data_IF_158553119121
#
_entry.id   IF_158553119121
#
_cell.length_a   1.000
_cell.length_b   1.000
_cell.length_c   1.000
_cell.angle_alpha   90.00
_cell.angle_beta   90.00
_cell.angle_gamma   90.00
#
_symmetry.space_group_name_H-M   'P 1'
#
loop_
_entity.id
_entity.type
_entity.pdbx_description
1 polymer ?
#
# COMPACT_ATOMS: atom_id res chain seq x y z
N UNK A 1 -5.79 -37.57 6.73
CA UNK A 1 -5.90 -36.73 6.00
C UNK A 1 -7.37 -36.23 5.39
N UNK A 2 -7.51 -34.93 6.20
CA UNK A 2 -8.66 -34.38 5.50
C UNK A 2 -9.09 -34.46 4.24
N UNK A 3 -10.65 -34.80 4.30
CA UNK A 3 -10.87 -35.34 2.44
C UNK A 3 -11.03 -34.47 1.95
N UNK A 4 -10.75 -32.86 1.98
CA UNK A 4 -10.31 -31.78 1.08
C UNK A 4 -9.38 -32.10 0.21
N UNK A 5 -10.29 -31.53 -1.18
CA UNK A 5 -9.13 -31.06 -2.31
C UNK A 5 -7.81 -29.87 -1.57
N UNK A 6 -6.62 -29.79 -1.43
CA UNK A 6 -5.59 -29.14 -0.70
C UNK A 6 -5.86 -27.85 -1.64
N UNK A 7 -5.90 -28.18 -3.18
CA UNK A 7 -5.45 -27.42 -4.17
C UNK A 7 -6.52 -26.19 -4.16
N UNK A 8 -7.66 -26.80 -4.18
CA UNK A 8 -9.14 -25.83 -3.67
C UNK A 8 -9.03 -25.52 -2.24
N UNK A 9 -8.88 -25.82 -1.10
CA UNK A 9 -8.34 -24.77 0.34
C UNK A 9 -7.35 -23.82 -0.17
N UNK A 10 -6.36 -23.99 -1.01
CA UNK A 10 -4.92 -22.90 -1.27
C UNK A 10 -5.98 -21.72 -1.36
N UNK A 11 -6.65 -22.23 -2.40
CA UNK A 11 -7.70 -21.15 -3.39
C UNK A 11 -8.49 -20.36 -2.78
N UNK A 12 -9.30 -21.27 -1.72
CA UNK A 12 -9.97 -20.35 -1.04
C UNK A 12 -9.62 -19.71 -0.32
N UNK A 13 -8.36 -19.75 0.47
CA UNK A 13 -7.34 -18.80 1.57
C UNK A 13 -6.59 -17.70 0.57
N UNK A 14 -6.35 -18.02 -0.36
CA UNK A 14 -5.85 -16.98 -1.31
C UNK A 14 -6.91 -15.95 -1.77
N UNK A 15 -8.68 -15.75 -1.25
CA UNK A 15 -9.31 -15.16 -1.31
C UNK A 15 -9.35 -14.00 -0.74
N UNK A 16 -8.62 -14.16 0.75
CA UNK A 16 -8.28 -13.00 1.45
C UNK A 16 -6.99 -12.09 0.92
N UNK A 17 -7.13 -11.21 0.50
CA UNK A 17 -6.00 -10.29 0.07
C UNK A 17 -5.26 -9.93 1.39
N UNK A 18 -3.79 -9.76 1.06
CA UNK A 18 -2.92 -9.41 1.76
C UNK A 18 -1.82 -8.29 1.89
N UNK A 19 -1.11 -7.72 2.21
CA UNK A 19 -0.06 -7.40 1.90
C UNK A 19 1.35 -8.40 1.66
N UNK A 20 2.48 -8.50 1.11
CA UNK A 20 3.69 -8.97 1.55
C UNK A 20 4.61 -8.46 2.28
N UNK A 21 5.33 -9.39 2.95
CA UNK A 21 6.10 -9.41 3.91
C UNK A 21 7.20 -10.07 3.64
N UNK A 22 8.91 -9.85 4.20
CA UNK A 22 9.78 -10.95 4.41
C UNK A 22 10.48 -10.59 5.52
N UNK A 23 10.05 -11.92 6.27
CA UNK A 23 10.54 -11.59 7.92
C UNK A 23 12.02 -12.55 7.84
N UNK A 24 12.69 -11.56 8.73
CA UNK A 24 13.86 -11.71 8.87
C UNK A 24 14.71 -12.05 10.08
N UNK A 25 15.73 -12.49 10.32
CA UNK A 25 16.79 -12.83 11.46
C UNK A 25 17.95 -13.31 11.13
N UNK A 26 18.50 -13.70 12.41
CA UNK A 26 20.11 -14.28 11.97
C UNK A 26 20.07 -15.49 12.42
N UNK A 27 21.09 -16.67 12.19
CA UNK A 27 21.41 -18.06 12.24
C UNK A 27 21.91 -18.00 13.84
N UNK A 28 22.46 -18.96 13.95
CA UNK A 28 23.73 -19.42 14.87
C UNK A 28 25.11 -18.95 14.10
N UNK A 29 25.32 -18.70 13.47
CA UNK A 29 26.85 -17.90 12.91
C UNK A 29 26.26 -16.53 12.57
N UNK A 30 25.48 -15.85 13.11
CA UNK A 30 25.52 -14.72 12.58
C UNK A 30 25.08 -14.13 11.43
N UNK A 31 24.77 -14.84 10.15
CA UNK A 31 24.43 -14.83 9.30
C UNK A 31 23.34 -14.30 9.22
N UNK A 32 22.26 -13.57 8.25
CA UNK A 32 21.30 -13.06 7.94
C UNK A 32 20.65 -13.96 7.00
N UNK A 33 19.37 -14.30 7.86
CA UNK A 33 18.52 -15.09 7.28
C UNK A 33 17.05 -14.81 6.78
N UNK A 34 16.32 -14.81 6.27
CA UNK A 34 14.84 -14.75 5.80
C UNK A 34 13.96 -15.63 5.07
N UNK A 35 12.85 -15.25 4.91
CA UNK A 35 11.75 -15.77 3.98
C UNK A 35 10.50 -15.02 3.70
N UNK A 36 9.99 -14.93 2.18
CA UNK A 36 8.27 -14.17 2.19
C UNK A 36 7.39 -14.85 2.54
N UNK A 37 6.80 -14.20 3.48
CA UNK A 37 5.37 -14.49 3.94
C UNK A 37 4.27 -13.32 4.03
N UNK A 38 3.39 -13.71 3.77
CA UNK A 38 1.66 -13.31 3.76
C UNK A 38 0.57 -13.63 4.82
N UNK A 39 1.05 -14.42 5.79
CA UNK A 39 0.54 -14.71 6.84
C UNK A 39 0.39 -13.59 7.91
N UNK A 40 1.14 -11.93 7.73
CA UNK A 40 1.37 -11.56 8.78
C UNK A 40 -0.31 -10.98 9.20
N UNK A 41 0.16 -10.60 10.71
CA UNK A 41 -1.26 -9.93 11.67
C UNK A 41 -0.82 -9.18 12.60
N UNK A 42 -1.18 -8.28 12.59
CA UNK A 42 -1.56 -7.28 13.57
C UNK A 42 -2.47 -7.83 15.15
N UNK A 43 -1.47 -7.92 16.15
CA UNK A 43 -2.19 -9.02 17.16
C UNK A 43 -2.98 -7.95 18.25
N UNK A 44 -1.74 -7.37 19.27
CA UNK A 44 -1.96 -6.27 19.50
C UNK A 44 -1.44 -4.80 20.41
N UNK A 45 -1.65 -4.09 20.72
CA UNK A 45 -1.32 -2.65 21.05
C UNK A 45 -0.96 -2.23 22.09
N UNK A 46 -1.01 -3.46 23.23
CA UNK A 46 -0.51 -3.66 24.50
C UNK A 46 -1.18 -4.54 25.37
N UNK A 47 -0.08 -5.35 25.33
CA UNK A 47 1.92 -5.19 24.73
C UNK A 47 1.34 -5.30 23.04
N UNK A 48 2.39 -4.30 22.79
CA UNK A 48 2.19 -4.34 21.14
C UNK A 48 2.85 -5.86 20.94
N UNK A 49 2.16 -6.51 19.98
CA UNK A 49 2.19 -7.53 19.35
C UNK A 49 1.60 -8.19 17.90
N UNK A 50 2.79 -8.58 16.97
CA UNK A 50 2.64 -9.23 15.65
C UNK A 50 2.97 -10.42 15.72
N UNK A 51 2.17 -11.78 14.78
CA UNK A 51 2.36 -12.98 14.18
C UNK A 51 2.72 -12.75 12.89
N UNK A 52 3.66 -14.05 12.57
CA UNK A 52 3.59 -14.46 11.98
C UNK A 52 3.82 -16.05 11.55
N UNK A 53 3.21 -16.52 10.32
CA UNK A 53 3.56 -18.36 10.24
C UNK A 53 4.91 -18.85 9.19
N UNK A 54 5.60 -19.84 9.90
CA UNK A 54 6.61 -20.34 9.49
C UNK A 54 5.92 -21.54 8.74
N UNK A 55 6.55 -22.45 7.72
CA UNK A 55 6.07 -23.73 7.38
C UNK A 55 7.08 -24.91 8.36
N UNK A 56 6.84 -25.74 8.70
CA UNK A 56 7.55 -26.62 9.24
C UNK A 56 9.16 -27.28 8.73
N UNK A 57 8.58 -26.87 6.82
CA UNK A 57 9.27 -28.12 5.71
C UNK A 57 10.55 -26.66 5.57
N UNK A 58 9.98 -25.14 6.04
CA UNK A 58 11.11 -24.42 5.56
C UNK A 58 12.99 -24.53 5.59
N UNK A 59 13.50 -24.20 5.28
CA UNK A 59 15.24 -24.50 5.45
C UNK A 59 15.55 -23.89 6.48
N UNK A 60 14.42 -22.62 6.91
CA UNK A 60 15.18 -21.59 7.63
C UNK A 60 14.19 -21.54 8.80
N UNK A 61 13.25 -22.97 9.36
CA UNK A 61 12.63 -23.14 10.40
C UNK A 61 13.45 -23.54 11.63
N UNK A 62 14.36 -23.81 11.89
CA UNK A 62 15.09 -24.71 12.50
C UNK A 62 15.99 -23.09 13.64
N UNK A 63 16.36 -22.49 12.11
CA UNK A 63 17.37 -20.75 12.92
C UNK A 63 16.25 -20.25 13.49
N UNK A 64 14.86 -19.63 12.23
CA UNK A 64 14.00 -18.97 13.23
C UNK A 64 13.59 -19.27 14.75
N UNK A 65 13.03 -20.34 15.01
CA UNK A 65 12.91 -20.77 16.32
C UNK A 65 13.55 -21.08 17.29
N UNK A 66 14.82 -20.33 16.83
CA UNK A 66 15.58 -21.00 18.32
C UNK A 66 16.33 -19.14 18.30
N UNK A 67 15.90 -18.35 17.31
CA UNK A 67 16.57 -16.91 17.37
C UNK A 67 15.61 -15.83 18.23
N UNK A 68 16.43 -15.50 19.20
CA UNK A 68 15.88 -14.72 20.31
C UNK A 68 14.78 -13.43 19.58
N UNK A 69 14.69 -12.82 18.22
CA UNK A 69 13.72 -11.93 17.69
C UNK A 69 14.02 -12.33 16.37
N UNK A 70 13.21 -11.47 15.63
CA UNK A 70 12.40 -11.29 13.99
C UNK A 70 12.07 -10.23 13.66
N UNK A 71 12.93 -9.35 12.71
CA UNK A 71 11.92 -8.42 12.05
C UNK A 71 11.02 -9.05 10.68
N UNK A 72 9.44 -8.27 10.82
CA UNK A 72 8.83 -8.02 9.60
C UNK A 72 9.24 -7.19 8.74
N UNK A 73 9.33 -6.80 7.71
CA UNK A 73 9.56 -5.79 6.37
C UNK A 73 8.57 -6.20 5.36
N UNK A 74 7.48 -5.34 5.62
CA UNK A 74 6.22 -5.03 4.96
C UNK A 74 6.64 -4.24 3.65
N UNK A 75 6.65 -5.10 2.26
CA UNK A 75 7.23 -4.54 1.05
C UNK A 75 6.58 -3.34 0.17
N UNK A 76 6.94 -2.49 -0.41
CA UNK A 76 6.44 -1.11 -1.02
C UNK A 76 5.99 -2.40 -2.47
N UNK A 77 5.46 -1.85 -3.26
CA UNK A 77 4.73 -2.02 -4.64
C UNK A 77 5.81 -2.57 -5.52
N UNK A 78 7.07 -1.55 -5.38
CA UNK A 78 8.27 -1.39 -6.42
C UNK A 78 9.05 -3.08 -5.85
N UNK A 79 8.99 -3.49 -4.74
CA UNK A 79 9.63 -4.63 -4.24
C UNK A 79 9.20 -5.96 -4.96
N UNK A 80 8.36 -6.44 -5.83
CA UNK A 80 8.33 -7.33 -6.53
C UNK A 80 9.46 -8.61 -6.36
N UNK A 81 10.53 -8.10 -6.61
CA UNK A 81 11.16 -8.46 -6.77
C UNK A 81 11.94 -9.35 -5.68
N UNK A 82 12.09 -8.65 -4.65
CA UNK A 82 13.04 -8.96 -3.76
C UNK A 82 11.62 -9.57 -2.89
N UNK A 83 10.51 -9.50 -2.90
CA UNK A 83 9.29 -10.97 -2.91
C UNK A 83 9.54 -12.63 -3.32
N UNK A 84 9.64 -12.51 -4.57
CA UNK A 84 10.21 -13.83 -5.60
C UNK A 84 11.39 -14.30 -5.11
N UNK A 85 12.75 -13.03 -4.82
CA UNK A 85 13.78 -13.85 -4.18
C UNK A 85 13.49 -14.42 -2.80
N UNK A 86 13.23 -14.19 -1.45
CA UNK A 86 13.08 -14.47 -0.68
C UNK A 86 12.22 -15.56 -0.48
N UNK A 87 11.37 -15.78 -1.54
CA UNK A 87 10.50 -16.99 -1.98
C UNK A 87 10.92 -18.23 -2.31
N UNK A 88 12.40 -18.19 -3.34
CA UNK A 88 12.49 -19.11 -3.76
C UNK A 88 14.20 -19.61 -3.08
N UNK A 89 14.69 -20.81 -3.57
CA UNK A 89 16.07 -21.49 -3.32
C UNK A 89 16.54 -20.82 -4.19
N UNK A 90 17.29 -19.90 -3.42
CA UNK A 90 18.71 -19.05 -3.95
C UNK A 90 19.73 -18.63 -2.89
N UNK A 91 21.33 -18.86 -3.45
CA UNK A 91 22.47 -18.92 -2.63
C UNK A 91 22.40 -17.49 -1.84
N UNK A 92 21.88 -16.54 -2.31
CA UNK A 92 22.36 -15.25 -1.28
C UNK A 92 21.52 -14.29 -1.66
N UNK A 93 20.10 -14.40 -0.51
CA UNK A 93 18.91 -13.19 -1.07
C UNK A 93 18.96 -11.99 -0.39
N UNK A 94 20.19 -12.01 0.61
CA UNK A 94 20.46 -10.69 0.81
C UNK A 94 21.50 -9.89 0.28
N UNK A 95 21.96 -10.75 -0.67
CA UNK A 95 22.76 -9.46 -2.06
C UNK A 95 21.75 -8.82 -2.81
N UNK A 96 20.20 -9.50 -2.60
CA UNK A 96 19.34 -8.56 -4.14
C UNK A 96 18.62 -7.52 -3.37
N UNK A 97 18.82 -6.81 -1.95
CA UNK A 97 17.94 -5.60 -1.35
C UNK A 97 19.45 -4.81 -0.15
N UNK A 98 18.83 -4.00 -0.28
CA UNK A 98 19.63 -2.71 0.59
C UNK A 98 19.11 -2.90 2.51
N UNK A 99 20.14 -3.31 3.24
CA UNK A 99 19.53 -3.64 4.72
C UNK A 99 20.64 -3.00 5.41
N UNK A 100 20.00 -3.19 6.76
CA UNK A 100 20.60 -2.67 7.98
C UNK A 100 19.99 -3.61 9.07
N UNK A 101 20.78 -4.24 10.34
CA UNK A 101 20.06 -4.23 11.18
C UNK A 101 19.56 -3.17 12.04
N UNK A 102 18.35 -3.44 11.94
CA UNK A 102 16.92 -2.99 13.16
C UNK A 102 17.76 -2.77 14.71
N UNK A 103 17.40 -1.84 15.24
CA UNK A 103 17.61 -1.69 16.86
C UNK A 103 17.29 -2.38 17.58
N UNK A 104 16.71 -3.46 17.54
CA UNK A 104 16.69 -4.68 18.19
C UNK A 104 17.83 -5.72 17.95
N UNK A 105 18.29 -5.45 16.46
CA UNK A 105 19.16 -6.33 15.93
C UNK A 105 18.59 -7.32 14.53
N UNK A 106 17.22 -7.03 14.52
CA UNK A 106 17.00 -7.96 12.95
C UNK A 106 16.87 -7.30 12.14
N UNK A 107 17.75 -7.85 10.68
CA UNK A 107 17.47 -7.24 9.43
C UNK A 107 16.31 -6.45 9.34
N UNK A 108 16.25 -5.00 8.71
CA UNK A 108 15.47 -4.59 8.26
C UNK A 108 15.99 -3.92 6.91
N UNK A 109 15.13 -3.81 6.11
CA UNK A 109 15.78 -3.16 4.51
C UNK A 109 14.95 -1.72 4.78
N UNK A 110 15.86 -1.25 3.08
CA UNK A 110 14.89 -0.19 2.58
C UNK A 110 14.33 0.34 1.74
N UNK A 111 13.70 0.91 1.76
CA UNK A 111 12.61 1.27 0.76
C UNK A 111 11.25 0.63 1.37
N UNK A 112 11.00 0.30 2.16
CA UNK A 112 9.45 -0.87 2.47
C UNK A 112 9.13 0.33 3.19
N UNK A 113 7.65 -0.45 3.02
CA UNK A 113 6.70 0.36 3.08
C UNK A 113 6.46 0.78 4.95
N UNK A 114 7.00 -0.43 5.54
CA UNK A 114 7.24 -0.56 6.96
C UNK A 114 8.12 -1.66 7.63
N UNK A 115 8.39 -1.32 8.64
CA UNK A 115 9.43 -2.69 9.21
C UNK A 115 8.29 -2.34 11.06
N UNK A 116 8.83 -3.69 11.30
CA UNK A 116 8.87 -4.22 12.74
C UNK A 116 9.88 -4.70 13.18
N UNK A 117 10.90 -4.35 14.43
CA UNK A 117 11.91 -5.45 15.01
C UNK A 117 11.98 -5.52 16.34
N UNK A 118 11.16 -6.97 16.41
CA UNK A 118 10.43 -7.75 17.15
C UNK A 118 11.67 -8.82 18.64
N UNK A 119 11.27 -8.79 19.69
CA UNK A 119 11.80 -10.01 20.10
C UNK A 119 10.72 -10.82 20.38
N UNK A 120 11.15 -11.87 19.82
CA UNK A 120 10.92 -13.21 20.23
C UNK A 120 9.64 -13.54 21.28
N UNK A 121 8.28 -13.08 21.08
CA UNK A 121 7.28 -13.40 22.14
C UNK A 121 6.93 -15.10 22.68
N UNK A 122 6.46 -15.48 21.81
CA UNK A 122 5.78 -17.47 21.75
C UNK A 122 5.88 -17.90 20.45
N UNK A 123 6.27 -18.91 20.55
CA UNK A 123 6.09 -19.86 19.03
C UNK A 123 4.96 -20.89 19.67
N UNK A 124 4.03 -21.06 18.43
CA UNK A 124 2.59 -21.95 18.85
C UNK A 124 2.67 -22.94 17.56
N UNK A 125 2.80 -24.17 17.81
CA UNK A 125 2.92 -25.58 16.86
C UNK A 125 1.21 -25.63 16.37
N UNK A 126 1.15 -25.11 15.10
CA UNK A 126 -0.38 -25.15 14.51
C UNK A 126 -0.22 -25.39 13.08
N UNK A 127 -0.36 -27.24 13.23
CA UNK A 127 -0.38 -27.91 12.07
C UNK A 127 1.24 -28.12 11.09
N UNK A 128 0.94 -27.95 10.13
CA UNK A 128 2.31 -28.25 9.14
C UNK A 128 3.14 -26.40 8.80
N UNK A 129 2.61 -25.58 9.83
CA UNK A 129 3.02 -24.42 10.10
C UNK A 129 3.83 -24.36 11.49
N UNK A 130 4.58 -23.33 12.24
CA UNK A 130 4.60 -22.54 13.20
C UNK A 130 3.93 -21.33 13.48
N UNK A 131 3.48 -20.71 14.39
CA UNK A 131 2.95 -19.51 14.56
C UNK A 131 4.14 -18.72 15.55
N UNK A 132 4.80 -17.61 14.77
CA UNK A 132 5.73 -16.93 15.63
C UNK A 132 5.08 -15.56 15.58
N UNK A 133 5.10 -14.97 17.44
CA UNK A 133 4.34 -14.02 18.07
C UNK A 133 5.62 -13.84 18.21
N UNK A 134 6.02 -11.92 17.93
CA UNK A 134 6.90 -11.19 18.01
C UNK A 134 5.95 -9.83 18.66
N UNK A 135 6.83 -9.79 19.86
CA UNK A 135 6.78 -8.36 20.63
C UNK A 135 7.47 -7.24 19.87
N UNK A 136 6.82 -5.96 19.62
CA UNK A 136 7.85 -4.99 18.68
C UNK A 136 8.10 -4.20 19.28
N UNK A 137 9.51 -4.27 19.40
CA UNK A 137 10.58 -3.19 20.50
C UNK A 137 11.12 -2.00 19.59
N UNK A 138 11.22 -1.70 18.70
CA UNK A 138 11.00 -0.94 17.18
C UNK A 138 10.65 -1.08 16.05
N UNK A 139 10.02 0.11 15.35
CA UNK A 139 9.51 0.06 14.29
C UNK A 139 9.70 1.54 13.40
N UNK A 140 9.46 1.39 12.15
CA UNK A 140 9.24 2.49 11.52
C UNK A 140 8.26 2.34 10.15
N UNK A 141 7.85 3.52 9.34
CA UNK A 141 7.08 3.35 8.39
C UNK A 141 7.27 4.65 7.38
N UNK A 142 7.23 4.21 5.90
CA UNK A 142 7.10 5.04 4.73
C UNK A 142 5.56 5.39 4.54
N UNK A 143 5.18 6.39 3.52
CA UNK A 143 3.87 6.93 2.87
C UNK A 143 3.92 6.18 1.89
N UNK A 144 5.31 5.15 1.56
CA UNK A 144 5.36 4.10 -0.09
C UNK A 144 4.19 3.32 0.15
N UNK A 145 3.37 3.32 -1.09
CA UNK A 145 2.61 1.82 -1.24
C UNK A 145 3.04 0.88 -0.85
N UNK A 146 1.63 -0.53 0.22
CA UNK A 146 2.95 -1.45 0.14
C UNK A 146 2.19 -2.64 -1.17
N UNK A 147 2.52 -3.49 -1.22
CA UNK A 147 2.79 -4.65 -2.22
C UNK A 147 1.83 -5.82 -1.58
N UNK A 148 0.73 -5.91 -2.70
CA UNK A 148 -0.38 -6.28 -2.28
C UNK A 148 -0.33 -8.26 -2.71
N UNK A 149 -1.04 -8.69 -2.15
CA UNK A 149 -1.12 -10.28 -2.73
C UNK A 149 -2.24 -10.82 -2.98
N UNK A 150 -3.17 -11.47 -4.11
CA UNK A 150 -4.33 -11.70 -3.96
C UNK A 150 -4.08 -12.63 -4.96
N UNK A 151 -5.24 -13.86 -4.29
CA UNK A 151 -5.12 -15.00 -5.54
C UNK A 151 -3.89 -15.68 -6.28
N UNK A 152 -2.96 -15.59 -5.77
CA UNK A 152 -1.88 -16.03 -6.65
C UNK A 152 -0.86 -15.34 -6.99
N UNK A 153 -1.18 -13.89 -7.15
CA UNK A 153 -0.88 -12.48 -8.07
C UNK A 153 -0.41 -11.33 -6.99
N UNK A 154 0.84 -10.83 -7.81
CA UNK A 154 0.79 -9.71 -6.60
C UNK A 154 -0.09 -8.35 -7.35
N UNK A 155 -0.65 -7.60 -6.66
CA UNK A 155 -1.86 -6.74 -6.52
C UNK A 155 -0.57 -5.48 -6.06
N UNK A 156 -0.53 -4.48 -7.17
CA UNK A 156 -0.10 -3.24 -6.60
C UNK A 156 -0.94 -2.07 -6.62
N UNK A 157 -1.33 -0.53 -6.22
CA UNK A 157 -2.18 0.39 -6.98
C UNK A 157 -1.72 0.76 -7.90
N UNK A 158 -0.41 0.94 -8.55
CA UNK A 158 -0.11 1.14 -9.99
C UNK A 158 -0.47 0.13 -10.96
N UNK A 159 -1.12 -1.24 -10.80
CA UNK A 159 -1.57 -2.39 -11.48
C UNK A 159 -2.60 -2.07 -11.70
N UNK A 160 -3.64 -1.66 -10.16
CA UNK A 160 -5.03 -1.03 -10.43
C UNK A 160 -5.86 -0.07 -11.68
N UNK A 161 -4.52 0.78 -11.16
CA UNK A 161 -4.15 1.77 -12.19
C UNK A 161 -4.29 1.56 -13.86
N UNK A 162 -3.46 1.11 -14.15
CA UNK A 162 -3.26 0.15 -15.48
C UNK A 162 -4.03 -0.68 -15.55
N UNK A 163 -5.03 -1.54 -15.28
CA UNK A 163 -5.94 -2.32 -15.72
C UNK A 163 -6.98 -1.68 -16.04
N UNK A 164 -7.56 -0.23 -15.95
CA UNK A 164 -8.19 0.35 -16.66
C UNK A 164 -8.23 0.54 -18.02
N UNK A 165 -8.68 0.08 -18.76
CA UNK A 165 -8.88 -0.21 -20.50
C UNK A 165 -8.62 1.40 -21.03
N UNK A 166 -7.42 1.30 -21.99
CA UNK A 166 -7.33 2.74 -22.17
C UNK A 166 -9.40 3.51 -23.09
N UNK A 167 -10.08 4.09 -21.76
CA UNK A 167 -10.92 4.87 -22.80
C UNK A 167 -10.71 5.98 -23.23
N UNK A 168 -11.55 6.33 -24.24
CA UNK A 168 -11.32 8.07 -24.68
C UNK A 168 -11.78 8.50 -23.75
N UNK A 169 -10.62 9.21 -23.66
CA UNK A 169 -11.40 10.65 -22.43
C UNK A 169 -10.60 10.52 -21.00
N UNK A 170 -10.04 9.20 -20.99
CA UNK A 170 -9.63 8.93 -19.20
C UNK A 170 -8.95 10.05 -19.27
N UNK A 171 -9.04 10.88 -17.86
CA UNK A 171 -8.35 11.90 -16.73
C UNK A 171 -7.61 11.65 -15.44
N UNK A 172 -6.84 11.67 -14.87
CA UNK A 172 -5.97 11.53 -14.16
C UNK A 172 -5.98 12.49 -13.49
N UNK A 173 -6.03 12.83 -12.36
CA UNK A 173 -6.18 13.72 -11.11
C UNK A 173 -5.21 13.56 -10.02
N UNK A 174 -4.51 14.41 -9.59
CA UNK A 174 -3.43 13.87 -8.41
C UNK A 174 -4.14 14.84 -6.83
N UNK A 175 -4.74 14.09 -6.03
CA UNK A 175 -4.79 14.43 -5.05
C UNK A 175 -3.94 14.52 -4.09
N UNK A 176 -3.14 15.95 -4.06
CA UNK A 176 -1.96 15.97 -3.32
C UNK A 176 -2.28 16.45 -1.99
N UNK A 177 -2.80 16.10 -0.86
CA UNK A 177 -2.49 16.65 0.43
C UNK A 177 -1.46 17.03 1.46
N UNK A 178 -1.75 17.99 2.51
CA UNK A 178 -0.60 18.19 3.36
C UNK A 178 -1.61 18.65 4.50
N UNK A 179 -1.30 18.45 5.49
CA UNK A 179 -1.37 19.04 6.71
C UNK A 179 -2.85 19.21 6.87
N UNK A 180 -3.92 18.59 6.27
CA UNK A 180 -5.48 18.54 5.95
C UNK A 180 -5.81 19.45 5.23
N UNK A 181 -5.10 20.31 4.00
CA UNK A 181 -5.30 20.81 2.99
C UNK A 181 -4.71 20.14 1.65
N UNK A 182 -5.64 20.12 0.78
CA UNK A 182 -5.47 20.00 -0.71
C UNK A 182 -5.14 20.91 -1.37
N UNK A 183 -4.07 20.34 -2.40
CA UNK A 183 -3.86 21.26 -3.74
C UNK A 183 -5.24 21.53 -4.48
N UNK A 184 -5.55 22.96 -5.14
CA UNK A 184 -6.57 22.84 -5.50
C UNK A 184 -6.29 23.60 -6.91
N UNK A 185 -6.09 23.85 -8.00
CA UNK A 185 -5.80 24.73 -9.17
C UNK A 185 -7.12 25.41 -10.05
N UNK A 186 -6.67 26.56 -10.34
CA UNK A 186 -7.95 26.83 -11.50
C UNK A 186 -8.00 26.26 -12.81
N UNK A 187 -9.77 26.06 -12.85
CA UNK A 187 -10.39 25.39 -13.88
C UNK A 187 -10.26 26.01 -14.90
N UNK A 188 -10.80 25.80 -16.14
CA UNK A 188 -10.89 26.66 -17.28
C UNK A 188 -12.34 27.59 -17.23
N UNK A 189 -13.05 27.24 -16.23
CA UNK A 189 -14.49 27.82 -16.12
C UNK A 189 -14.41 28.39 -14.66
N UNK A 190 -13.19 29.05 -14.25
CA UNK A 190 -13.21 30.09 -13.52
C UNK A 190 -13.55 29.50 -11.79
N UNK A 191 -13.29 28.00 -11.82
CA UNK A 191 -13.46 27.31 -10.28
C UNK A 191 -12.38 26.57 -10.04
N UNK A 192 -12.07 26.08 -8.36
CA UNK A 192 -11.13 24.95 -8.14
C UNK A 192 -11.80 23.95 -8.75
N UNK A 193 -10.35 22.99 -9.16
CA UNK A 193 -10.14 21.99 -9.53
C UNK A 193 -9.13 21.03 -9.07
N UNK A 194 -8.86 19.87 -8.60
CA UNK A 194 -7.46 19.02 -8.41
C UNK A 194 -6.80 19.20 -9.76
N UNK A 195 -5.47 19.13 -9.57
CA UNK A 195 -4.76 19.16 -11.03
C UNK A 195 -4.60 17.84 -11.32
N UNK A 196 -5.10 18.12 -12.86
CA UNK A 196 -5.48 16.60 -13.84
C UNK A 196 -5.04 16.89 -15.00
N UNK A 197 -4.89 15.61 -15.69
CA UNK A 197 -4.57 15.73 -17.10
C UNK A 197 -5.63 14.12 -17.46
N UNK A 198 -5.98 14.93 -18.77
CA UNK A 198 -6.12 13.48 -19.78
C UNK A 198 -5.07 12.73 -20.45
N UNK A 199 -5.29 11.64 -20.37
CA UNK A 199 -4.48 10.73 -20.68
C UNK A 199 -4.31 10.03 -22.07
N UNK A 200 -3.65 10.23 -23.02
CA UNK A 200 -3.28 10.04 -24.38
C UNK A 200 -3.05 8.60 -24.80
N UNK A 201 -1.57 8.52 -24.97
CA UNK A 201 -0.81 7.43 -25.62
C UNK A 201 0.09 6.72 -24.25
N UNK A 202 0.27 7.52 -23.08
CA UNK A 202 1.18 6.33 -22.08
C UNK A 202 0.77 6.00 -20.79
N UNK A 203 -0.49 5.52 -20.80
CA UNK A 203 -1.35 5.36 -19.51
C UNK A 203 -1.24 6.03 -18.37
N UNK A 204 -2.11 5.49 -17.73
CA UNK A 204 -2.66 6.66 -16.16
C UNK A 204 -1.24 6.73 -15.34
N UNK A 205 -0.74 5.65 -15.27
CA UNK A 205 0.98 6.47 -14.62
C UNK A 205 1.71 6.89 -14.90
N UNK A 206 2.49 7.00 -15.91
CA UNK A 206 2.99 7.90 -16.89
C UNK A 206 2.84 9.52 -16.51
N UNK A 207 1.33 9.48 -17.11
CA UNK A 207 0.18 11.01 -17.08
C UNK A 207 0.33 11.47 -15.71
N UNK A 208 0.38 10.87 -14.58
CA UNK A 208 0.37 10.75 -13.10
C UNK A 208 1.70 11.71 -12.88
N UNK A 209 2.67 10.84 -13.43
CA UNK A 209 4.71 11.60 -13.43
C UNK A 209 4.40 13.12 -13.88
N UNK A 210 4.28 12.87 -15.27
CA UNK A 210 4.06 14.60 -16.15
C UNK A 210 3.06 15.55 -15.25
N UNK A 211 2.26 15.09 -14.69
CA UNK A 211 1.12 16.16 -13.71
C UNK A 211 2.04 16.49 -12.97
N UNK A 212 2.38 15.45 -12.27
CA UNK A 212 3.23 15.81 -10.68
C UNK A 212 4.62 16.79 -10.95
N UNK A 213 4.83 16.37 -12.03
CA UNK A 213 6.21 17.46 -12.64
C UNK A 213 5.83 18.67 -12.44
N UNK A 214 4.51 19.21 -12.68
CA UNK A 214 4.05 20.64 -13.67
C UNK A 214 3.71 21.24 -12.08
N UNK A 215 3.46 20.43 -11.13
CA UNK A 215 2.99 21.23 -9.74
C UNK A 215 4.08 21.54 -9.42
N UNK A 216 5.53 21.60 -9.46
CA UNK A 216 6.41 22.09 -8.85
C UNK A 216 6.67 21.77 -8.00
N UNK A 217 5.87 20.89 -7.31
CA UNK A 217 6.44 20.14 -5.46
C UNK A 217 7.57 18.84 -5.86
N UNK A 218 8.04 17.99 -5.33
CA UNK A 218 8.36 17.16 -5.12
C UNK A 218 7.45 16.27 -4.53
N UNK A 219 6.44 15.36 -5.25
CA UNK A 219 5.32 15.14 -4.91
C UNK A 219 5.68 13.30 -5.35
N UNK A 220 5.39 12.27 -4.83
CA UNK A 220 5.50 10.96 -5.53
C UNK A 220 3.90 10.70 -5.43
N UNK A 221 3.34 9.50 -6.28
CA UNK A 221 2.59 8.81 -6.65
C UNK A 221 2.19 8.24 -5.61
N UNK A 222 1.12 7.86 -4.97
CA UNK A 222 0.78 7.34 -4.27
C UNK A 222 -1.07 5.77 -4.92
N UNK A 223 -1.76 5.61 -3.88
CA UNK A 223 -2.70 4.93 -4.52
C UNK A 223 -3.61 5.52 -5.54
N UNK A 224 -4.47 4.56 -6.18
CA UNK A 224 -6.23 5.41 -6.10
C UNK A 224 -6.93 5.68 -5.70
N UNK A 225 -7.71 6.51 -5.18
CA UNK A 225 -8.26 7.21 -4.07
C UNK A 225 -9.47 6.70 -4.55
N UNK A 226 -10.06 7.07 -6.27
CA UNK A 226 -11.22 6.89 -6.68
C UNK A 226 -10.68 7.31 -8.45
N UNK A 227 -12.41 6.26 -8.79
CA UNK A 227 -12.83 6.09 -10.32
C UNK A 227 -13.94 6.51 -10.58
N UNK A 228 -14.16 7.11 -11.34
CA UNK A 228 -15.27 7.57 -11.34
C UNK A 228 -15.82 7.95 -12.65
N UNK A 229 -17.14 8.11 -13.37
CA UNK A 229 -17.14 8.58 -14.82
C UNK A 229 -18.34 9.36 -14.64
N UNK A 230 -17.62 10.13 -15.16
CA UNK A 230 -18.88 11.46 -15.52
C UNK A 230 -19.69 10.79 -17.00
N UNK A 231 -20.76 10.70 -16.97
CA UNK A 231 -21.71 10.56 -17.54
C UNK A 231 -21.97 11.76 -18.60
N UNK A 232 -22.07 12.90 -18.21
CA UNK A 232 -22.44 14.13 -18.79
C UNK A 232 -21.54 14.20 -19.90
N UNK A 233 -20.14 14.30 -19.69
CA UNK A 233 -18.97 14.31 -20.09
C UNK A 233 -18.25 13.37 -21.00
N UNK A 234 -18.74 11.92 -20.94
CA UNK A 234 -18.60 10.79 -20.97
C UNK A 234 -16.80 10.61 -20.97
N UNK A 235 -16.41 11.01 -19.76
CA UNK A 235 -14.98 11.06 -19.39
C UNK A 235 -15.06 9.67 -17.87
N UNK A 236 -14.10 9.12 -18.17
CA UNK A 236 -13.89 8.52 -16.77
C UNK A 236 -12.88 9.54 -15.92
N UNK A 237 -12.54 9.35 -14.97
CA UNK A 237 -11.75 9.84 -13.89
C UNK A 237 -11.02 8.97 -12.92
N UNK A 238 -9.57 9.03 -12.78
CA UNK A 238 -8.90 8.66 -11.85
C UNK A 238 -8.11 9.41 -10.91
N UNK A 239 -8.57 9.39 -9.59
CA UNK A 239 -7.89 10.28 -8.84
C UNK A 239 -6.82 9.21 -7.97
N UNK A 240 -5.82 9.72 -7.35
CA UNK A 240 -4.56 8.99 -6.94
C UNK A 240 -4.21 9.81 -5.72
N UNK A 241 -4.26 9.57 -4.44
CA UNK A 241 -3.67 10.19 -3.44
C UNK A 241 -2.51 9.83 -3.53
N UNK A 242 -1.95 11.23 -3.52
CA UNK A 242 -0.27 11.27 -3.61
C UNK A 242 0.63 12.34 -2.49
N UNK A 243 1.31 12.34 -2.43
CA UNK A 243 2.13 12.53 -1.02
C UNK A 243 3.40 13.57 -1.30
N UNK A 244 3.61 14.39 -0.43
CA UNK A 244 4.69 15.61 -0.55
C UNK A 244 5.20 15.95 0.88
N UNK A 245 6.84 15.92 0.61
CA UNK A 245 7.15 16.10 1.84
C UNK A 245 7.34 17.74 2.03
N UNK A 246 7.60 18.23 1.41
CA UNK A 246 7.52 20.11 2.02
C UNK A 246 7.66 21.02 0.49
N UNK A 247 7.56 21.89 -0.09
CA UNK A 247 8.04 22.96 -1.12
C UNK A 247 6.28 23.60 -1.20
N UNK A 248 6.59 25.07 -1.66
CA UNK A 248 5.15 25.61 -2.47
C UNK A 248 5.27 25.76 -3.89
N UNK A 249 3.68 24.81 -3.92
CA UNK A 249 3.55 24.52 -5.73
C UNK A 249 3.43 25.79 -6.20
N UNK A 250 3.88 25.65 -7.75
CA UNK A 250 3.80 26.78 -8.82
C UNK A 250 2.58 26.93 -8.97
N UNK A 251 1.84 26.11 -9.50
CA UNK A 251 0.41 25.99 -9.41
C UNK A 251 -0.62 25.69 -8.72
N UNK A 252 -1.90 26.21 -8.60
CA UNK A 252 -2.50 26.76 -7.63
C UNK A 252 -2.54 26.91 -6.07
N UNK A 253 -2.90 26.46 -5.19
CA UNK A 253 -3.04 26.67 -3.58
C UNK A 253 -3.47 25.28 -2.99
N UNK A 254 -3.11 25.43 -2.23
CA UNK A 254 -3.19 24.31 -0.91
C UNK A 254 -4.61 25.13 -0.31
N UNK A 255 -6.05 24.32 -0.05
CA UNK A 255 -7.09 24.93 0.45
C UNK A 255 -7.44 23.63 1.37
N UNK A 256 -8.02 24.39 2.54
CA UNK A 256 -8.44 23.39 3.81
C UNK A 256 -9.57 22.51 3.45
N UNK A 257 -9.38 20.88 4.03
CA UNK A 257 -10.48 20.29 3.07
C UNK A 257 -11.71 20.79 4.34
N UNK A 258 -12.07 21.46 4.28
CA UNK A 258 -13.43 22.09 5.13
C UNK A 258 -14.57 22.40 3.82
N UNK A 259 -15.96 22.26 4.36
CA UNK A 259 -16.98 22.05 3.55
C UNK A 259 -17.23 23.71 3.00
N UNK A 260 -16.93 24.79 3.66
CA UNK A 260 -16.59 26.06 3.12
C UNK A 260 -15.83 26.45 1.82
N UNK A 261 -14.63 25.78 1.88
CA UNK A 261 -13.00 26.07 1.15
C UNK A 261 -13.28 25.00 -0.08
N UNK A 262 -14.45 23.37 -0.32
CA UNK A 262 -14.54 23.45 -0.80
C UNK A 262 -15.60 23.59 -1.47
N UNK A 263 -16.61 24.85 -0.85
CA UNK A 263 -17.35 24.90 -2.39
C UNK A 263 -17.29 25.51 -3.46
N UNK A 264 -16.41 26.00 -3.14
CA UNK A 264 -15.28 26.43 -4.68
C UNK A 264 -14.92 25.73 -5.35
N UNK A 265 -15.06 24.43 -5.57
CA UNK A 265 -14.63 23.71 -6.44
C UNK A 265 -15.50 23.57 -7.72
N UNK A 266 -16.08 23.80 -8.40
CA UNK A 266 -17.59 23.93 -9.36
C UNK A 266 -17.70 22.33 -9.83
N UNK A 267 -16.74 21.19 -10.51
CA UNK A 267 -16.87 20.06 -10.50
C UNK A 267 -18.06 19.53 -9.04
N UNK A 268 -19.00 18.99 -9.16
CA UNK A 268 -19.97 18.40 -8.40
C UNK A 268 -19.61 16.91 -7.89
N UNK A 269 -18.70 16.23 -9.06
CA UNK A 269 -18.80 14.63 -8.72
C UNK A 269 -17.23 15.54 -7.68
N UNK A 270 -16.22 15.93 -8.09
CA UNK A 270 -15.18 16.09 -7.35
C UNK A 270 -15.22 17.14 -5.92
N UNK A 271 -15.77 17.82 -5.92
CA UNK A 271 -16.62 18.28 -4.70
C UNK A 271 -16.91 17.25 -4.03
N UNK A 272 -17.90 16.12 -4.28
CA UNK A 272 -18.16 15.12 -3.22
C UNK A 272 -17.63 14.23 -3.25
N UNK A 273 -16.27 13.99 -4.19
CA UNK A 273 -15.22 12.59 -3.44
C UNK A 273 -13.95 13.74 -2.12
N UNK A 274 -13.98 15.37 -2.39
CA UNK A 274 -13.19 15.63 -1.55
C UNK A 274 -13.55 15.95 -0.31
N UNK A 275 -15.40 16.24 -0.18
CA UNK A 275 -15.94 16.20 1.34
C UNK A 275 -15.74 14.79 1.51
N UNK A 276 -15.91 13.54 0.67
CA UNK A 276 -15.90 12.47 1.77
C UNK A 276 -14.13 12.60 2.08
N UNK A 277 -13.41 12.62 1.37
CA UNK A 277 -11.77 12.61 1.66
C UNK A 277 -11.78 13.39 2.96
N UNK A 278 -12.20 14.81 3.00
CA UNK A 278 -12.54 15.31 4.12
C UNK A 278 -12.83 14.38 5.62
N UNK A 279 -13.87 13.86 5.14
CA UNK A 279 -14.60 12.83 6.24
C UNK A 279 -13.48 11.83 6.74
N UNK A 280 -12.71 11.31 5.87
CA UNK A 280 -11.94 10.08 5.81
C UNK A 280 -10.52 10.37 6.94
N UNK A 281 -10.14 11.67 5.83
CA UNK A 281 -8.71 12.11 6.73
C UNK A 281 -8.43 12.47 7.75
N UNK A 282 -10.08 12.52 8.91
CA UNK A 282 -10.04 12.60 10.30
C UNK A 282 -10.46 11.50 11.02
N UNK A 283 -10.57 10.69 10.22
CA UNK A 283 -10.89 9.49 10.68
C UNK A 283 -9.64 8.36 10.79
N UNK A 284 -8.66 8.52 9.98
CA UNK A 284 -7.31 7.83 9.31
C UNK A 284 -7.47 6.56 8.97
N UNK A 285 -8.91 6.94 7.80
CA UNK A 285 -9.34 5.24 7.47
C UNK A 285 -9.21 5.62 5.72
N UNK A 286 -8.72 5.07 4.77
CA UNK A 286 -8.63 4.53 3.38
C UNK A 286 -9.52 4.35 2.76
N UNK A 287 -10.58 4.50 1.87
CA UNK A 287 -11.48 3.57 1.34
C UNK A 287 -11.50 4.17 -0.19
N UNK A 288 -11.58 2.78 -1.22
CA UNK A 288 -11.27 3.10 -2.62
C UNK A 288 -12.63 3.16 -3.07
N UNK A 289 -13.07 4.38 -3.52
CA UNK A 289 -14.39 4.83 -4.07
C UNK A 289 -14.46 4.42 -5.70
N UNK A 290 -15.92 3.79 -6.31
CA UNK A 290 -16.16 3.21 -7.17
C UNK A 290 -17.42 3.72 -7.44
N UNK A 291 -17.72 4.74 -8.36
CA UNK A 291 -19.16 5.11 -8.47
C UNK A 291 -19.08 6.23 -9.86
N UNK A 292 -20.69 6.83 -10.00
CA UNK A 292 -21.28 7.84 -10.63
C UNK A 292 -21.55 9.25 -10.63
N UNK A 293 -22.63 10.08 -10.82
CA UNK A 293 -22.66 11.21 -9.97
C UNK A 293 -24.09 11.36 -9.74
N UNK A 294 -24.29 9.85 -9.24
CA UNK A 294 -25.56 9.71 -9.02
C UNK A 294 -25.27 8.26 -7.98
N UNK A 295 -24.52 7.32 -8.34
CA UNK A 295 -24.52 6.20 -7.13
C UNK A 295 -22.75 5.94 -7.13
N UNK A 296 -22.71 5.29 -5.74
CA UNK A 296 -21.13 4.36 -6.05
C UNK A 296 -20.99 3.79 -5.17
N UNK A 297 -20.18 2.87 -4.95
CA UNK A 297 -19.85 1.30 -3.88
C UNK A 297 -18.75 2.02 -3.60
N UNK A 298 -18.52 1.92 -2.22
CA UNK A 298 -17.39 1.94 -1.31
C UNK A 298 -16.93 0.73 -1.45
N UNK A 299 -15.85 0.32 -1.44
CA UNK A 299 -14.88 -0.49 -1.60
C UNK A 299 -13.58 -0.34 -0.49
N UNK A 300 -13.93 -0.48 0.50
CA UNK A 300 -13.03 0.12 1.69
C UNK A 300 -11.53 -1.08 1.09
N UNK A 301 -10.42 -0.37 1.37
CA UNK A 301 -9.20 -1.04 1.46
C UNK A 301 -9.25 -2.07 2.35
N UNK A 302 -9.65 -1.94 3.30
CA UNK A 302 -10.03 -3.02 3.95
C UNK A 302 -11.77 -3.66 4.12
N UNK A 303 -11.94 -5.41 4.04
CA UNK A 303 -13.26 -5.64 4.36
C UNK A 303 -13.68 -5.69 5.29
N UNK A 304 -14.31 -4.88 5.94
CA UNK A 304 -15.55 -5.03 6.90
C UNK A 304 -16.77 -5.02 6.80
N UNK A 305 -17.94 -5.88 7.09
CA UNK A 305 -17.75 -7.05 7.20
C UNK A 305 -18.93 -8.23 6.47
#
# INVERSE_FOLDING_TARGET
MSGFDLRALRSAFGAFTTGVTVVTSHDATGAPIGFTANSFTSVSLDPPLVLVCIANSSSNYENMTKATGFAVNILAETQVEVSNTFARPVDDRFASVTWQNGPHGAPVFEGVSAWFDCSMHQIVEAGDHAVLIGRVEAFDSSATAGLGYARGAYVTPSTAAEALEPHIGLTVSALIERDGQVLLVENSEGGLALPERTVKEHGASETLQKLLATTGLTAEPGFVYSVFEDDAAKRQHIAFLCQTEEGAPSLGRFVPLTEEALASVTDSVMRTMLTRFAAENKLGNYGVYFGNQTSGKIRPVSYER
#
